data_IF_498106407527
#
_entry.id   IF_498106407527
#
_cell.length_a   1.000
_cell.length_b   1.000
_cell.length_c   1.000
_cell.angle_alpha   90.00
_cell.angle_beta   90.00
_cell.angle_gamma   90.00
#
_symmetry.space_group_name_H-M   'P 1'
#
loop_
_entity.id
_entity.type
_entity.pdbx_description
1 polymer ?
#
# COMPACT_ATOMS: atom_id res chain seq x y z
N UNK A 1 -2.71 6.56 -4.04
CA UNK A 1 -2.70 6.12 -5.25
C UNK A 1 -2.82 6.89 -6.81
N UNK A 2 -3.51 7.51 -6.91
CA UNK A 2 -3.82 9.10 -7.52
C UNK A 2 -2.61 9.88 -8.29
N UNK A 3 -1.72 9.95 -7.75
CA UNK A 3 -0.59 10.68 -7.85
C UNK A 3 0.42 9.60 -8.32
N UNK A 4 0.49 8.27 -7.70
CA UNK A 4 1.56 7.25 -8.52
C UNK A 4 1.06 6.93 -9.79
N UNK A 5 -0.38 6.66 -10.25
CA UNK A 5 -0.72 6.76 -11.72
C UNK A 5 -0.17 7.30 -12.51
N UNK A 6 -0.08 9.43 -11.72
CA UNK A 6 0.64 9.92 -12.92
C UNK A 6 2.09 10.28 -12.83
N UNK A 7 2.25 10.25 -11.90
CA UNK A 7 3.91 10.53 -11.71
C UNK A 7 4.45 9.28 -11.90
N UNK A 8 4.63 8.14 -11.03
CA UNK A 8 5.39 7.26 -10.57
C UNK A 8 5.85 7.35 -9.28
N UNK A 9 5.85 8.64 -8.65
CA UNK A 9 5.98 8.38 -7.24
C UNK A 9 4.72 8.94 -6.22
N UNK A 10 5.29 8.70 -4.94
CA UNK A 10 3.62 9.72 -3.92
C UNK A 10 4.39 9.56 -2.54
N UNK A 11 4.48 10.07 -1.71
CA UNK A 11 4.59 10.08 -0.17
C UNK A 11 6.19 9.04 -0.65
N UNK A 12 6.52 7.87 0.43
CA UNK A 12 7.65 7.10 0.19
C UNK A 12 8.42 6.16 -0.97
N UNK A 13 6.82 6.41 -1.71
CA UNK A 13 7.16 5.60 -2.87
C UNK A 13 7.56 6.10 -4.08
N UNK A 14 8.53 5.39 -4.86
CA UNK A 14 9.55 6.20 -6.13
C UNK A 14 9.68 4.53 -6.72
N UNK A 15 9.04 4.79 -7.69
CA UNK A 15 8.71 3.06 -8.60
C UNK A 15 9.93 3.46 -9.47
N UNK A 16 10.61 4.15 -9.52
CA UNK A 16 11.94 4.83 -10.68
C UNK A 16 13.17 3.49 -9.62
N UNK A 17 13.22 3.70 -8.30
CA UNK A 17 14.12 3.32 -7.70
C UNK A 17 13.91 1.28 -7.64
N UNK A 18 12.83 0.67 -8.28
CA UNK A 18 12.10 -0.25 -8.03
C UNK A 18 12.88 -0.90 -9.52
N UNK A 19 13.04 -2.71 -9.54
CA UNK A 19 12.81 -3.34 -10.41
C UNK A 19 11.77 -3.31 -11.30
N UNK A 20 12.49 -3.21 -13.30
CA UNK A 20 11.33 -2.76 -13.77
C UNK A 20 9.72 -3.86 -13.63
N UNK A 21 10.38 -4.98 -13.47
CA UNK A 21 9.15 -6.22 -13.82
C UNK A 21 8.12 -5.55 -12.24
N UNK A 22 9.02 -5.21 -11.15
CA UNK A 22 8.10 -4.86 -9.88
C UNK A 22 7.31 -3.76 -9.93
N UNK A 23 8.10 -2.66 -10.48
CA UNK A 23 7.06 -1.28 -10.77
C UNK A 23 5.89 -1.81 -11.50
N UNK A 24 5.82 -2.79 -12.66
CA UNK A 24 5.08 -3.03 -13.15
C UNK A 24 3.79 -3.67 -12.87
N UNK A 25 4.25 -4.46 -11.59
CA UNK A 25 3.40 -5.70 -11.21
C UNK A 25 2.20 -4.29 -9.96
N UNK A 26 3.17 -3.37 -9.17
CA UNK A 26 2.86 -2.61 -8.66
C UNK A 26 1.56 -1.60 -9.20
N UNK A 27 1.99 -1.48 -10.81
CA UNK A 27 0.93 -0.58 -11.55
C UNK A 27 0.13 -1.29 -11.55
N UNK A 28 0.16 -2.50 -12.12
CA UNK A 28 -1.28 -3.34 -12.86
C UNK A 28 -1.97 -3.68 -10.92
N UNK A 29 -1.74 -3.81 -9.76
CA UNK A 29 -2.52 -4.00 -8.85
C UNK A 29 -2.91 -2.94 -8.36
N UNK A 30 -2.28 -1.22 -8.60
CA UNK A 30 -2.95 -0.51 -8.70
C UNK A 30 -4.40 0.08 -9.81
N UNK A 31 -3.52 0.12 -10.75
CA UNK A 31 -4.99 -0.17 -11.63
C UNK A 31 -6.19 -1.02 -11.77
N UNK A 32 -5.84 -2.41 -10.96
CA UNK A 32 -6.88 -3.62 -10.65
C UNK A 32 -8.35 -2.80 -9.88
N UNK A 33 -7.66 -1.41 -9.15
CA UNK A 33 -8.39 -1.10 -7.84
C UNK A 33 -8.61 0.49 -8.34
N UNK A 34 -8.42 1.17 -9.51
CA UNK A 34 -8.72 2.32 -9.51
C UNK A 34 -10.21 3.14 -9.42
N UNK A 35 -11.34 2.55 -9.67
CA UNK A 35 -12.41 2.79 -9.69
C UNK A 35 -13.05 2.55 -8.25
N UNK A 36 -12.53 1.99 -6.85
CA UNK A 36 -12.45 1.77 -5.65
C UNK A 36 -12.59 3.25 -4.86
N UNK A 37 -14.01 3.32 -4.34
CA UNK A 37 -14.04 4.69 -3.45
C UNK A 37 -12.56 5.40 -3.20
N UNK A 38 -11.92 6.34 -2.99
CA UNK A 38 -10.85 7.06 -2.70
C UNK A 38 -11.44 8.48 -1.57
N UNK A 39 -10.06 9.11 -0.81
CA UNK A 39 -10.65 9.78 -0.09
C UNK A 39 -9.68 10.42 0.97
N UNK A 40 -9.30 11.10 2.27
CA UNK A 40 -8.42 10.70 3.09
C UNK A 40 -8.27 9.77 3.75
N UNK A 41 -7.37 9.10 4.14
CA UNK A 41 -6.89 7.99 4.69
C UNK A 41 -6.15 8.38 5.84
N UNK A 42 -6.20 7.66 6.92
CA UNK A 42 -5.02 7.96 7.93
C UNK A 42 -3.74 7.79 7.58
N UNK A 43 -3.30 6.03 7.03
CA UNK A 43 -1.83 5.39 6.16
C UNK A 43 -1.62 4.32 7.79
N UNK A 44 -2.04 5.01 9.06
CA UNK A 44 -1.59 4.05 10.22
C UNK A 44 -2.56 3.75 10.72
N UNK A 45 -3.72 3.36 10.18
CA UNK A 45 -4.76 2.72 11.25
C UNK A 45 -4.97 1.82 12.11
N UNK A 46 -4.08 1.86 13.39
CA UNK A 46 -3.92 0.38 14.41
C UNK A 46 -4.42 0.88 15.48
N UNK A 47 -4.54 0.21 16.79
CA UNK A 47 -5.06 0.38 17.97
C UNK A 47 -3.91 1.31 18.81
N UNK A 48 -3.08 1.55 18.13
CA UNK A 48 -2.24 2.59 18.95
C UNK A 48 -1.88 3.93 18.86
N UNK A 49 -2.92 3.97 17.34
CA UNK A 49 -3.29 5.18 16.94
C UNK A 49 -4.94 6.07 17.27
N UNK A 50 -5.35 4.95 18.20
CA UNK A 50 -7.15 5.02 18.27
C UNK A 50 -6.79 5.11 20.03
N UNK A 51 -7.71 6.31 20.30
CA UNK A 51 -7.54 6.59 21.71
C UNK A 51 -9.33 6.81 22.18
N UNK A 52 -9.63 6.02 22.70
CA UNK A 52 -10.93 6.05 23.24
C UNK A 52 -11.04 7.04 24.11
N UNK A 53 -12.34 8.26 23.51
CA UNK A 53 -12.82 8.98 24.57
C UNK A 53 -14.02 9.22 25.68
N UNK A 54 -14.68 9.84 25.89
CA UNK A 54 -16.47 9.54 26.17
C UNK A 54 -16.77 10.13 25.23
N UNK A 55 -16.70 10.90 23.87
CA UNK A 55 -17.13 11.21 22.49
C UNK A 55 -16.90 10.35 21.88
N UNK A 56 -16.35 9.31 21.68
CA UNK A 56 -15.84 7.83 20.84
C UNK A 56 -14.18 8.09 20.40
N UNK A 57 -14.36 7.00 19.71
CA UNK A 57 -12.64 7.46 19.37
C UNK A 57 -12.06 8.30 18.54
N UNK A 58 -11.03 8.54 18.70
CA UNK A 58 -10.07 9.91 18.18
C UNK A 58 -9.09 9.31 18.14
N UNK A 59 -8.56 9.43 16.43
CA UNK A 59 -7.04 9.71 15.94
C UNK A 59 -6.50 9.98 16.15
N UNK A 60 -4.63 9.97 15.84
CA UNK A 60 -3.41 10.27 16.17
C UNK A 60 -2.74 9.97 15.58
N UNK A 61 -1.60 10.36 14.96
CA UNK A 61 -0.34 10.69 14.40
C UNK A 61 -0.99 10.80 13.11
N UNK A 62 -1.40 11.58 12.47
CA UNK A 62 -1.55 11.58 10.87
C UNK A 62 -0.30 12.26 10.12
N UNK A 63 0.38 11.61 10.45
CA UNK A 63 1.66 12.02 9.22
C UNK A 63 2.05 11.16 7.72
N UNK A 64 1.12 10.16 7.92
CA UNK A 64 1.23 8.83 6.95
C UNK A 64 -0.14 9.50 6.32
N UNK A 65 -0.68 10.37 6.77
CA UNK A 65 -1.98 10.81 5.95
C UNK A 65 -1.89 11.43 4.68
N UNK A 66 -3.12 10.94 3.68
CA UNK A 66 -2.86 11.04 2.00
C UNK A 66 -4.71 10.94 1.29
N UNK A 67 -4.81 11.47 0.64
CA UNK A 67 -5.55 11.19 -0.45
C UNK A 67 -4.91 9.90 -1.33
N UNK A 68 -5.75 8.69 -0.92
CA UNK A 68 -5.96 7.35 -1.03
C UNK A 68 -7.18 6.66 -1.08
N UNK A 69 -7.18 5.18 -1.47
CA UNK A 69 -8.22 3.89 -1.56
C UNK A 69 -8.51 4.12 -0.17
N UNK A 70 -9.73 4.09 0.40
CA UNK A 70 -10.79 3.69 1.75
C UNK A 70 -10.31 2.54 2.19
N UNK A 71 -10.35 1.57 1.52
CA UNK A 71 -9.93 0.52 1.62
C UNK A 71 -8.84 -0.33 2.69
N UNK A 72 -7.73 0.92 2.03
CA UNK A 72 -6.33 0.75 2.81
C UNK A 72 -6.32 0.78 4.27
N UNK A 73 -7.38 1.43 4.87
CA UNK A 73 -7.20 2.13 6.30
C UNK A 73 -8.33 0.94 7.22
N UNK A 74 -9.14 0.19 6.34
CA UNK A 74 -10.26 -0.87 6.53
C UNK A 74 -9.56 -2.01 6.83
N UNK A 75 -8.43 -2.29 5.94
CA UNK A 75 -7.75 -3.39 6.34
C UNK A 75 -7.69 -4.32 7.90
N UNK A 76 -6.45 -3.39 8.79
CA UNK A 76 -6.53 -3.72 10.01
C UNK A 76 -7.50 -3.90 10.42
N UNK A 77 -8.82 -2.84 10.59
CA UNK A 77 -10.13 -3.21 10.99
C UNK A 77 -11.17 -4.75 10.57
N UNK A 78 -10.52 -5.47 10.10
CA UNK A 78 -11.22 -6.65 9.73
C UNK A 78 -12.13 -6.68 8.81
N UNK A 79 -12.29 -5.60 8.02
CA UNK A 79 -13.40 -5.52 6.90
C UNK A 79 -12.82 -6.22 5.51
N UNK A 80 -14.02 -7.49 5.38
CA UNK A 80 -13.74 -8.23 4.02
C UNK A 80 -13.32 -7.25 2.79
N UNK A 81 -11.58 -7.71 2.50
CA UNK A 81 -11.75 -7.45 1.15
C UNK A 81 -11.63 -8.25 0.16
N UNK A 82 -11.93 -7.75 -1.48
CA UNK A 82 -11.58 -8.04 -2.25
C UNK A 82 -10.23 -8.80 -2.48
N UNK A 83 -10.11 -9.80 -3.73
CA UNK A 83 -8.26 -10.51 -4.13
C UNK A 83 -7.59 -8.79 -4.26
N UNK A 84 -8.41 -8.06 -5.28
CA UNK A 84 -7.93 -7.20 -5.56
C UNK A 84 -6.92 -5.97 -5.03
N UNK A 85 -8.20 -5.79 -3.80
CA UNK A 85 -8.02 -4.80 -2.83
C UNK A 85 -6.63 -5.38 -1.99
N UNK A 86 -6.74 -6.53 -1.49
CA UNK A 86 -5.47 -7.39 -0.80
C UNK A 86 -4.20 -7.42 -1.72
N UNK A 87 -4.10 -7.39 -2.64
CA UNK A 87 -2.94 -7.41 -3.78
C UNK A 87 -1.91 -6.09 -3.89
N UNK A 88 -3.34 -4.81 -4.19
CA UNK A 88 -3.09 -3.49 -4.06
C UNK A 88 -2.33 -3.20 -2.67
N UNK A 89 -3.18 -3.75 -1.10
CA UNK A 89 -2.28 -3.05 -0.39
C UNK A 89 -1.11 -3.87 0.07
N UNK A 90 -0.88 -5.08 -0.23
CA UNK A 90 0.52 -5.28 -0.57
C UNK A 90 1.22 -4.56 -1.66
N UNK A 91 1.02 -4.57 -2.88
CA UNK A 91 1.81 -3.47 -3.55
C UNK A 91 2.19 -2.54 -3.15
N UNK A 92 1.39 -1.49 -2.25
CA UNK A 92 1.91 -0.56 -1.63
C UNK A 92 2.80 -0.83 -0.32
N UNK A 93 2.37 -1.48 0.01
CA UNK A 93 3.45 -1.78 1.38
C UNK A 93 4.69 -2.24 1.07
N UNK A 94 4.92 -3.38 -0.16
CA UNK A 94 6.29 -3.51 -1.02
C UNK A 94 6.71 -1.91 -1.07
N UNK A 95 5.97 -0.91 -2.03
CA UNK A 95 6.40 0.07 -2.45
C UNK A 95 7.02 1.09 -1.85
N UNK A 96 6.43 1.50 -0.41
CA UNK A 96 7.01 1.70 0.60
C UNK A 96 8.32 1.26 1.11
N UNK A 97 8.16 -0.15 1.56
CA UNK A 97 8.84 -0.85 2.52
C UNK A 97 10.68 -0.60 1.76
N UNK A 98 10.78 -0.44 0.30
CA UNK A 98 11.41 -0.33 -0.84
C UNK A 98 12.67 -0.07 -0.05
N UNK A 99 13.20 0.90 -0.12
CA UNK A 99 14.13 2.08 0.62
C UNK A 99 14.35 1.84 1.62
N UNK A 100 13.08 1.88 2.77
CA UNK A 100 13.49 2.14 4.06
C UNK A 100 13.69 0.79 4.73
N UNK A 101 13.46 -0.54 4.18
CA UNK A 101 13.20 -1.95 4.65
C UNK A 101 13.34 -3.18 3.62
N UNK A 102 14.65 -2.85 2.63
CA UNK A 102 14.50 -3.69 1.54
C UNK A 102 14.60 -5.00 2.06
N UNK A 103 14.74 -5.52 2.71
CA UNK A 103 14.73 -7.20 3.04
C UNK A 103 13.22 -7.63 3.37
N UNK A 104 12.55 -6.63 4.35
CA UNK A 104 11.12 -6.76 4.30
C UNK A 104 10.85 -6.65 2.76
N UNK A 105 10.81 -5.30 1.71
CA UNK A 105 10.20 -5.57 1.07
C UNK A 105 10.09 -6.57 -0.29
N UNK A 106 11.33 -7.25 -0.26
CA UNK A 106 11.86 -8.41 -1.23
C UNK A 106 10.87 -9.35 -0.75
N UNK A 107 10.74 -9.75 0.51
CA UNK A 107 10.27 -10.68 1.09
C UNK A 107 8.49 -10.85 0.61
N UNK A 108 8.33 -9.36 0.68
CA UNK A 108 6.60 -9.10 0.53
C UNK A 108 6.49 -9.25 -1.07
N UNK A 109 7.58 -8.38 -2.32
CA UNK A 109 7.62 -8.67 -3.47
C UNK A 109 7.53 -10.02 -3.91
N UNK A 110 7.83 -11.24 -3.52
CA UNK A 110 7.65 -12.60 -4.16
C UNK A 110 5.97 -12.83 -3.87
N UNK A 111 5.46 -12.55 -2.90
CA UNK A 111 3.97 -12.85 -2.58
C UNK A 111 3.56 -12.07 -3.62
N UNK A 112 3.59 -10.57 -4.23
CA UNK A 112 3.34 -9.56 -4.79
C UNK A 112 3.37 -10.36 -6.68
N UNK A 113 4.59 -10.79 -6.63
CA UNK A 113 4.81 -11.37 -8.26
C UNK A 113 5.68 -12.94 -8.23
N UNK A 114 4.40 -13.91 -8.37
CA UNK A 114 4.83 -14.82 -8.01
C UNK A 114 6.08 -15.63 -9.25
N UNK A 115 6.88 -16.23 -8.80
CA UNK A 115 8.21 -16.52 -9.37
C UNK A 115 7.84 -17.36 -10.45
N UNK A 116 7.23 -16.90 -11.34
CA UNK A 116 7.43 -17.41 -12.71
C UNK A 116 8.66 -17.92 -13.65
N UNK A 117 8.64 -18.84 -13.49
CA UNK A 117 10.79 -19.85 -13.31
C UNK A 117 11.51 -19.33 -13.82
N UNK A 118 12.61 -19.51 -12.66
CA UNK A 118 14.01 -19.37 -12.65
C UNK A 118 14.16 -17.73 -13.17
N UNK A 119 13.79 -16.65 -12.94
CA UNK A 119 14.18 -15.25 -13.22
C UNK A 119 14.13 -14.54 -11.48
N UNK A 120 15.80 -14.88 -11.17
CA UNK A 120 15.90 -14.08 -9.69
C UNK A 120 15.06 -12.54 -9.74
N UNK A 121 14.62 -11.93 -8.68
CA UNK A 121 14.52 -10.88 -7.94
C UNK A 121 15.53 -10.69 -7.78
N UNK A 122 16.37 -9.26 -8.02
CA UNK A 122 17.03 -8.99 -7.76
C UNK A 122 17.10 -8.05 -6.03
#
# INVERSE_FOLDING_TARGET
>A
MVALLREGRGGDVNLWAMPRRLAQAILAAFLAVASEPAGLVHGDLNPGNVILTSNGPALVDWDESRADHLFLDLSPLGARQSVRQRRAALAYEVACCWRVEPERARRLARRLIPSAGSGRIP
#
